data_IF_571902805978
#
_entry.id   IF_571902805978
#
_cell.length_a   1.000
_cell.length_b   1.000
_cell.length_c   1.000
_cell.angle_alpha   90.00
_cell.angle_beta   90.00
_cell.angle_gamma   90.00
#
_symmetry.space_group_name_H-M   'P 1'
#
loop_
_entity.id
_entity.type
_entity.pdbx_description
1 polymer ?
#
# COMPACT_ATOMS: atom_id res chain seq x y z
N UNK A 1 -14.44 13.13 1.48
CA UNK A 1 -14.31 12.38 0.53
C UNK A 1 -14.98 10.87 1.32
N UNK A 2 -14.85 10.06 -0.32
CA UNK A 2 -15.74 8.90 0.76
C UNK A 2 -15.29 7.65 1.24
N UNK A 3 -13.66 7.91 1.22
CA UNK A 3 -12.96 6.83 1.72
C UNK A 3 -11.55 7.81 2.02
N UNK A 4 -10.87 7.33 3.23
CA UNK A 4 -9.42 7.66 3.65
C UNK A 4 -8.24 7.15 2.75
N UNK A 5 -7.45 7.91 2.32
CA UNK A 5 -6.45 7.35 1.64
C UNK A 5 -4.94 7.94 2.39
N UNK A 6 -4.03 6.89 2.28
CA UNK A 6 -2.73 6.81 2.41
C UNK A 6 -1.60 6.77 1.49
N UNK A 7 -0.77 8.06 1.27
CA UNK A 7 0.02 7.53 0.35
C UNK A 7 1.39 6.63 0.54
N UNK A 8 1.74 5.51 -0.10
CA UNK A 8 2.18 4.36 -0.15
C UNK A 8 3.09 4.21 -1.29
N UNK A 9 4.46 3.82 -1.09
CA UNK A 9 5.32 2.90 -1.86
C UNK A 9 4.34 1.19 -2.20
N UNK A 10 4.12 1.23 -3.52
CA UNK A 10 3.26 -0.15 -3.78
C UNK A 10 3.82 -0.85 -5.31
N UNK A 11 4.12 -1.93 -4.51
CA UNK A 11 5.14 -2.68 -5.62
C UNK A 11 3.66 -4.11 -5.21
N UNK A 12 4.02 -5.30 -6.45
CA UNK A 12 3.26 -6.63 -6.64
C UNK A 12 4.32 -7.19 -7.00
N UNK A 13 4.25 -8.61 -6.26
CA UNK A 13 4.79 -9.74 -5.80
C UNK A 13 4.93 -10.48 -6.92
N UNK A 14 6.13 -10.80 -8.21
CA UNK A 14 5.48 -11.30 -9.01
C UNK A 14 6.07 -12.64 -9.37
N UNK A 15 7.08 -13.45 -8.12
CA UNK A 15 8.18 -14.16 -8.37
C UNK A 15 8.08 -15.44 -7.34
N UNK A 16 7.35 -14.89 -6.06
CA UNK A 16 7.51 -15.77 -5.36
C UNK A 16 6.34 -16.87 -5.03
N UNK A 17 6.42 -18.47 -4.82
CA UNK A 17 5.76 -18.96 -5.24
C UNK A 17 4.28 -19.14 -4.10
N UNK A 18 4.45 -18.33 -2.89
CA UNK A 18 2.96 -18.19 -1.88
C UNK A 18 2.88 -17.19 -2.29
N UNK A 19 2.85 -16.03 -3.03
CA UNK A 19 2.84 -14.50 -2.65
C UNK A 19 2.54 -14.07 -4.08
N UNK A 20 2.68 -14.73 -5.06
CA UNK A 20 2.74 -14.25 -6.01
C UNK A 20 1.59 -13.67 -6.45
N UNK A 21 1.25 -12.20 -6.75
CA UNK A 21 -0.12 -11.45 -7.33
C UNK A 21 -0.08 -10.56 -5.86
N UNK A 22 0.67 -10.68 -4.57
CA UNK A 22 0.53 -10.20 -3.68
C UNK A 22 0.64 -8.49 -4.21
N UNK A 23 0.02 -7.43 -3.25
CA UNK A 23 0.35 -6.04 -3.53
C UNK A 23 1.03 -5.76 -1.99
N UNK A 24 2.42 -5.30 -2.48
CA UNK A 24 3.42 -5.30 -1.76
C UNK A 24 3.14 -3.52 -0.94
N UNK A 25 2.32 -3.19 0.46
CA UNK A 25 2.61 -1.85 0.26
C UNK A 25 3.31 -1.29 1.65
N UNK A 26 4.50 -0.70 1.24
CA UNK A 26 5.35 -0.25 2.12
C UNK A 26 4.80 0.64 3.22
N UNK A 27 4.69 0.19 4.61
CA UNK A 27 3.63 1.43 5.67
C UNK A 27 4.29 2.11 6.18
N UNK A 28 5.76 2.32 5.94
CA UNK A 28 7.00 3.54 6.77
C UNK A 28 7.31 3.85 5.73
N UNK A 29 7.46 3.74 4.80
CA UNK A 29 7.73 5.04 3.70
C UNK A 29 9.31 4.74 3.64
N UNK A 30 9.83 3.71 4.41
CA UNK A 30 11.39 3.52 3.62
C UNK A 30 11.49 2.41 3.78
N UNK A 31 12.72 1.52 3.00
CA UNK A 31 13.42 0.17 2.90
C UNK A 31 14.40 0.31 4.01
N UNK A 32 15.05 -1.05 4.70
CA UNK A 32 16.56 -0.76 5.54
C UNK A 32 17.60 -1.60 4.44
N UNK A 33 18.56 -0.74 4.57
CA UNK A 33 19.90 -0.95 3.45
C UNK A 33 20.47 -2.30 4.29
N UNK A 34 19.83 -3.02 3.55
CA UNK A 34 20.97 -4.39 3.82
C UNK A 34 22.06 -4.86 3.10
N UNK A 35 23.17 -4.75 3.55
CA UNK A 35 24.40 -4.71 2.90
C UNK A 35 25.07 -6.26 3.21
N UNK A 36 25.52 -6.84 2.33
CA UNK A 36 26.27 -8.57 2.53
C UNK A 36 28.17 -8.22 2.85
N UNK A 37 28.11 -8.53 4.02
CA UNK A 37 29.69 -8.71 4.65
C UNK A 37 30.08 -10.00 4.64
N UNK A 38 30.44 -10.59 3.87
CA UNK A 38 31.37 -11.95 4.07
C UNK A 38 29.98 -12.95 3.94
N UNK A 39 29.57 -13.35 5.63
CA UNK A 39 28.52 -14.47 5.34
C UNK A 39 26.96 -13.95 6.16
N UNK A 40 27.38 -12.39 6.37
CA UNK A 40 26.17 -12.06 6.97
C UNK A 40 25.34 -10.23 6.63
N UNK A 41 24.32 -10.55 6.66
CA UNK A 41 24.13 -8.75 6.41
C UNK A 41 23.82 -7.82 7.92
N UNK A 42 24.53 -6.64 7.39
CA UNK A 42 24.41 -5.51 8.35
C UNK A 42 23.09 -4.62 7.79
N UNK A 43 23.01 -4.03 8.62
CA UNK A 43 21.84 -2.89 8.39
C UNK A 43 23.05 -1.65 8.16
N UNK A 44 23.07 -0.86 7.19
CA UNK A 44 23.88 -0.12 6.89
C UNK A 44 23.02 1.61 7.20
N UNK A 45 21.65 1.61 7.19
CA UNK A 45 21.17 2.88 7.12
C UNK A 45 19.42 2.62 6.70
N UNK A 46 18.77 3.33 6.14
CA UNK A 46 17.31 3.07 5.13
C UNK A 46 17.49 4.05 3.98
N UNK A 47 16.84 3.22 3.49
CA UNK A 47 16.26 4.05 1.56
C UNK A 47 14.57 4.48 1.94
N UNK A 48 15.15 5.89 1.71
CA UNK A 48 13.40 6.10 1.47
C UNK A 48 12.56 6.35 0.24
N UNK A 49 11.05 5.70 0.42
CA UNK A 49 10.80 5.56 -0.67
C UNK A 49 9.92 6.71 -1.27
N UNK A 50 9.82 6.82 -2.43
CA UNK A 50 8.58 7.63 -3.07
C UNK A 50 7.46 6.84 -3.15
N UNK A 51 6.03 7.77 -2.61
CA UNK A 51 4.60 6.76 -2.72
C UNK A 51 4.69 6.86 -4.27
N UNK A 52 4.09 5.80 -4.73
CA UNK A 52 3.44 5.77 -6.04
C UNK A 52 2.05 5.43 -6.21
N UNK A 53 1.51 4.85 -5.17
CA UNK A 53 -0.09 4.49 -4.82
C UNK A 53 -0.92 5.56 -3.88
N UNK A 54 -2.28 5.66 -3.87
CA UNK A 54 -2.80 6.03 -2.88
C UNK A 54 -3.59 4.55 -1.94
N UNK A 55 -3.72 4.17 -1.20
CA UNK A 55 -3.80 3.21 -0.48
C UNK A 55 -5.41 3.81 0.47
N UNK A 56 -6.25 3.05 -0.14
CA UNK A 56 -7.36 3.21 0.65
C UNK A 56 -7.68 2.12 2.04
N UNK A 57 -7.71 3.29 2.90
CA UNK A 57 -7.82 2.41 4.66
C UNK A 57 -8.44 2.06 5.45
N UNK A 58 -10.15 2.71 4.62
CA UNK A 58 -11.16 2.83 5.43
C UNK A 58 -12.61 3.17 4.14
N UNK A 59 -13.74 2.92 4.14
CA UNK A 59 -14.60 3.24 3.74
C UNK A 59 -15.52 4.33 4.39
N UNK A 60 -16.25 5.59 4.48
CA UNK A 60 -17.40 6.17 5.27
C UNK A 60 -18.30 5.31 4.38
N UNK A 61 -19.07 4.30 5.05
CA UNK A 61 -19.92 3.33 4.60
C UNK A 61 -21.60 3.84 4.53
N UNK A 62 -21.49 4.92 5.60
CA UNK A 62 -23.13 5.49 5.61
C UNK A 62 -23.16 6.73 3.90
N UNK A 63 -22.45 7.12 4.28
CA UNK A 63 -22.02 7.88 2.82
C UNK A 63 -22.34 7.50 1.24
N UNK A 64 -21.18 6.07 1.88
CA UNK A 64 -21.05 5.33 0.45
C UNK A 64 -22.66 4.91 0.36
N UNK A 65 -23.46 4.57 1.16
CA UNK A 65 -24.61 3.68 0.75
C UNK A 65 -26.00 4.75 0.51
N UNK A 66 -25.52 6.05 0.58
CA UNK A 66 -26.46 7.47 0.55
C UNK A 66 -25.98 7.59 -0.88
N UNK A 67 -24.75 7.64 -1.48
CA UNK A 67 -24.65 7.95 -2.95
C UNK A 67 -25.31 6.51 -3.27
N UNK A 68 -25.10 5.34 -3.29
CA UNK A 68 -25.53 4.13 -3.92
C UNK A 68 -26.83 4.01 -4.02
N UNK A 69 -28.03 4.42 -2.85
CA UNK A 69 -29.31 4.61 -3.14
C UNK A 69 -29.77 5.73 -3.98
N UNK A 70 -29.12 6.98 -4.16
CA UNK A 70 -29.24 7.98 -5.14
C UNK A 70 -29.01 7.85 -5.95
N UNK A 71 -27.80 6.49 -6.82
CA UNK A 71 -27.91 6.19 -8.00
C UNK A 71 -29.19 5.66 -8.26
N UNK A 72 -28.89 4.84 -7.68
CA UNK A 72 -30.35 3.31 -8.13
C UNK A 72 -31.65 4.37 -7.96
N UNK A 73 -32.29 5.80 -7.54
CA UNK A 73 -33.24 6.14 -7.76
C UNK A 73 -33.23 7.60 -8.56
N UNK A 74 -32.46 7.31 -9.71
CA UNK A 74 -31.89 8.14 -10.23
C UNK A 74 -31.29 9.48 -10.55
N UNK A 75 -31.13 9.80 -9.26
CA UNK A 75 -30.28 10.94 -8.86
C UNK A 75 -28.72 11.07 -8.48
#
# INVERSE_FOLDING_TARGET
>A
SLVTLKDMHVDVETRGEFTRGETVANRMGSDENNVLHGDHYEIEGVIDLKPNARVCLASDADRFLKLFVGRIKGK
#
